data_IF_558809577770
#
_entry.id   IF_558809577770
#
_cell.length_a   1.000
_cell.length_b   1.000
_cell.length_c   1.000
_cell.angle_alpha   90.00
_cell.angle_beta   90.00
_cell.angle_gamma   90.00
#
_symmetry.space_group_name_H-M   'P 1'
#
loop_
_entity.id
_entity.type
_entity.pdbx_description
1 polymer ?
#
# COMPACT_ATOMS: atom_id res chain seq x y z
N UNK A 1 -24.97 -13.62 -69.60
CA UNK A 1 -23.91 -13.03 -70.26
C UNK A 1 -22.71 -12.01 -69.82
N UNK A 2 -21.83 -12.21 -69.39
CA UNK A 2 -20.86 -13.00 -69.71
C UNK A 2 -19.52 -13.44 -68.69
N UNK A 3 -18.71 -14.43 -68.42
CA UNK A 3 -17.65 -14.70 -67.49
C UNK A 3 -16.63 -14.18 -67.17
N UNK A 4 -15.91 -13.79 -66.47
CA UNK A 4 -14.59 -13.88 -66.63
C UNK A 4 -13.77 -14.62 -65.44
N UNK A 5 -13.13 -15.58 -65.68
CA UNK A 5 -12.20 -16.46 -64.49
C UNK A 5 -11.17 -15.83 -64.66
N UNK A 6 -10.35 -15.45 -63.60
CA UNK A 6 -9.00 -15.33 -63.62
C UNK A 6 -8.10 -16.19 -61.99
N UNK A 7 -7.34 -17.43 -61.89
CA UNK A 7 -6.75 -17.41 -61.34
C UNK A 7 -5.65 -17.15 -61.48
N UNK A 8 -4.74 -17.32 -59.97
CA UNK A 8 -3.58 -17.10 -59.40
C UNK A 8 -2.87 -17.30 -58.00
N UNK A 9 -2.24 -18.16 -57.72
CA UNK A 9 -1.08 -18.31 -57.01
C UNK A 9 -1.32 -17.66 -55.57
N UNK A 10 -1.37 -18.76 -54.24
CA UNK A 10 -0.60 -17.71 -53.17
C UNK A 10 1.15 -17.84 -53.15
N UNK A 11 1.46 -16.69 -52.78
CA UNK A 11 3.01 -17.22 -52.29
C UNK A 11 3.11 -16.95 -50.90
N UNK A 12 3.17 -18.59 -50.30
CA UNK A 12 3.96 -18.13 -48.80
C UNK A 12 5.16 -18.42 -48.68
N UNK A 13 5.09 -16.92 -47.86
CA UNK A 13 6.24 -16.27 -47.28
C UNK A 13 6.96 -17.42 -45.80
N UNK A 14 7.76 -18.46 -45.73
CA UNK A 14 8.54 -18.75 -44.67
C UNK A 14 8.80 -18.16 -44.32
N UNK A 15 8.65 -17.61 -43.24
CA UNK A 15 9.69 -16.76 -42.17
C UNK A 15 10.50 -17.68 -41.28
N UNK A 16 11.91 -17.70 -41.55
CA UNK A 16 12.76 -18.63 -40.71
C UNK A 16 12.74 -18.12 -39.20
N UNK A 17 12.36 -19.15 -38.46
CA UNK A 17 12.72 -18.86 -36.89
C UNK A 17 14.19 -19.32 -36.48
N UNK A 18 14.93 -18.85 -36.43
CA UNK A 18 16.45 -19.09 -35.79
C UNK A 18 16.43 -19.01 -34.18
N UNK A 19 16.60 -20.30 -34.32
CA UNK A 19 16.08 -20.79 -32.80
C UNK A 19 17.31 -20.17 -32.29
N UNK A 20 17.93 -19.46 -31.36
CA UNK A 20 18.57 -18.86 -30.11
C UNK A 20 18.68 -19.80 -29.10
N UNK A 21 19.85 -20.41 -29.49
CA UNK A 21 19.90 -21.86 -27.89
C UNK A 21 21.08 -21.32 -27.44
N UNK A 22 20.56 -20.75 -25.94
CA UNK A 22 21.71 -19.88 -25.02
C UNK A 22 21.73 -21.37 -24.17
N UNK A 23 22.87 -21.54 -23.90
CA UNK A 23 23.15 -22.69 -23.07
C UNK A 23 23.91 -21.97 -21.86
N UNK A 24 22.95 -22.45 -20.75
CA UNK A 24 23.72 -21.76 -19.25
C UNK A 24 25.18 -22.11 -18.85
N UNK A 25 25.50 -21.17 -18.48
CA UNK A 25 27.09 -21.37 -18.36
C UNK A 25 26.65 -21.61 -16.52
N UNK A 26 27.84 -22.65 -15.89
CA UNK A 26 27.75 -23.20 -14.69
C UNK A 26 27.51 -22.12 -13.54
N UNK A 27 26.81 -21.96 -12.40
CA UNK A 27 27.51 -21.24 -11.26
C UNK A 27 28.70 -21.94 -10.46
N UNK A 28 29.30 -20.97 -10.43
CA UNK A 28 30.41 -21.27 -9.77
C UNK A 28 29.94 -20.60 -8.06
N UNK A 29 29.58 -21.95 -7.46
CA UNK A 29 29.40 -21.33 -5.86
C UNK A 29 30.88 -21.40 -5.53
N UNK A 30 30.98 -20.07 -5.09
CA UNK A 30 32.14 -19.48 -4.54
C UNK A 30 31.47 -19.75 -3.04
N UNK A 31 31.88 -20.79 -1.39
CA UNK A 31 32.27 -20.88 -0.45
C UNK A 31 33.09 -20.53 -0.02
N UNK A 32 32.80 -19.70 1.17
CA UNK A 32 33.78 -19.51 3.03
C UNK A 32 34.84 -18.29 2.62
N UNK A 33 34.76 -17.82 4.08
CA UNK A 33 34.62 -18.42 5.22
C UNK A 33 34.20 -16.98 6.25
N UNK A 34 33.43 -17.36 7.32
CA UNK A 34 33.16 -16.93 8.69
C UNK A 34 34.59 -16.76 8.87
N UNK A 35 34.80 -15.00 9.49
CA UNK A 35 36.21 -15.08 10.42
C UNK A 35 34.94 -15.01 11.94
N UNK A 36 35.55 -15.69 12.46
CA UNK A 36 35.17 -14.85 14.12
C UNK A 36 36.29 -13.67 14.61
N UNK A 37 35.30 -12.67 15.03
CA UNK A 37 36.05 -12.16 15.78
C UNK A 37 36.29 -12.27 17.31
N UNK A 38 37.65 -12.70 17.44
CA UNK A 38 37.53 -12.54 19.22
C UNK A 38 37.46 -11.29 20.02
N UNK A 39 36.50 -11.54 21.22
CA UNK A 39 36.81 -11.01 21.90
C UNK A 39 38.00 -10.62 22.67
N UNK A 40 38.78 -9.67 22.68
CA UNK A 40 39.39 -9.30 23.60
C UNK A 40 39.49 -7.75 24.46
N UNK A 41 39.20 -8.18 25.96
CA UNK A 41 39.47 -6.85 26.58
C UNK A 41 40.65 -6.80 27.15
N UNK A 42 40.93 -5.10 26.99
CA UNK A 42 41.92 -4.65 27.72
C UNK A 42 41.39 -3.30 28.63
N UNK A 43 41.56 -3.78 29.86
CA UNK A 43 41.26 -3.03 30.98
C UNK A 43 41.72 -1.57 30.74
N UNK A 44 41.87 -0.78 31.00
CA UNK A 44 42.24 0.87 31.30
C UNK A 44 41.67 1.64 32.40
N UNK A 45 41.96 1.54 33.31
CA UNK A 45 41.98 2.36 34.40
C UNK A 45 42.43 3.59 34.43
N UNK A 46 41.21 4.54 34.67
CA UNK A 46 41.24 6.08 34.94
C UNK A 46 40.30 6.45 36.37
N UNK A 47 41.38 7.23 37.56
CA UNK A 47 40.58 7.36 38.15
C UNK A 47 40.97 9.24 38.43
N UNK A 48 39.83 9.99 38.88
CA UNK A 48 39.90 10.76 39.16
C UNK A 48 38.65 11.50 39.69
N UNK A 49 38.51 11.28 40.92
CA UNK A 49 37.80 11.88 41.99
C UNK A 49 37.80 13.31 42.22
N UNK A 50 36.27 14.30 42.37
CA UNK A 50 35.98 15.51 43.65
C UNK A 50 35.00 15.79 42.89
N UNK A 51 34.00 15.33 43.77
CA UNK A 51 32.93 16.06 45.53
C UNK A 51 32.02 17.24 45.20
N UNK A 52 30.58 16.81 45.79
CA UNK A 52 29.77 17.88 46.29
C UNK A 52 29.03 18.76 45.34
N UNK A 53 27.76 18.67 45.82
CA UNK A 53 26.46 18.81 46.65
C UNK A 53 25.26 18.66 45.62
N UNK A 54 24.27 19.17 46.18
CA UNK A 54 22.95 18.75 45.79
C UNK A 54 22.20 20.09 45.63
N UNK A 55 21.19 20.03 44.46
CA UNK A 55 20.27 20.79 44.36
C UNK A 55 18.84 20.34 44.00
N UNK A 56 18.20 19.28 45.31
CA UNK A 56 16.97 19.13 44.93
C UNK A 56 16.25 20.34 44.06
N UNK A 57 15.60 19.88 42.71
CA UNK A 57 14.45 20.35 42.40
C UNK A 57 13.17 19.24 42.14
N UNK A 58 12.28 19.70 43.11
CA UNK A 58 10.94 18.38 43.41
C UNK A 58 10.15 18.99 42.30
N UNK A 59 9.77 18.75 41.01
CA UNK A 59 9.02 19.53 40.09
C UNK A 59 7.95 18.14 40.46
N UNK A 60 7.03 18.50 40.56
CA UNK A 60 5.44 17.70 41.03
C UNK A 60 4.65 17.27 39.31
N UNK A 61 4.91 16.05 38.55
CA UNK A 61 4.30 15.58 37.14
C UNK A 61 2.42 16.05 38.04
N UNK A 62 2.13 17.65 36.93
CA UNK A 62 1.01 17.45 36.79
C UNK A 62 0.25 16.71 35.84
N UNK A 63 -0.46 15.61 35.98
CA UNK A 63 -0.87 14.88 35.20
C UNK A 63 -2.24 15.67 34.25
N UNK A 64 -1.32 15.67 32.90
CA UNK A 64 -1.92 16.12 31.77
C UNK A 64 -2.38 14.90 31.09
N UNK A 65 -3.78 14.23 31.27
CA UNK A 65 -5.01 13.67 30.81
C UNK A 65 -4.91 13.98 29.14
N UNK A 66 -4.24 13.34 29.09
CA UNK A 66 -3.88 13.05 27.30
C UNK A 66 -5.65 12.54 26.76
N UNK A 67 -6.19 12.74 26.89
CA UNK A 67 -7.77 12.89 26.08
C UNK A 67 -7.14 12.66 24.60
N UNK A 68 -7.34 11.51 23.99
CA UNK A 68 -6.93 10.76 22.75
C UNK A 68 -8.15 11.66 22.34
N UNK A 69 -8.43 12.58 21.73
CA UNK A 69 -10.01 12.98 20.95
C UNK A 69 -9.79 11.77 19.65
N UNK A 70 -10.34 10.95 19.13
CA UNK A 70 -10.47 10.15 17.74
C UNK A 70 -11.30 11.62 17.06
N UNK A 71 -10.49 12.27 16.64
CA UNK A 71 -11.17 13.30 15.74
C UNK A 71 -12.01 12.11 14.60
N UNK A 72 -12.69 11.99 14.68
CA UNK A 72 -13.94 11.95 13.52
C UNK A 72 -14.47 12.99 13.10
N UNK A 73 -13.15 13.65 11.79
CA UNK A 73 -13.45 13.96 11.10
C UNK A 73 -14.72 13.86 9.94
N UNK A 74 -15.82 14.68 10.60
CA UNK A 74 -17.17 14.50 9.86
C UNK A 74 -16.72 15.02 8.20
N UNK A 75 -17.04 14.22 7.28
CA UNK A 75 -16.85 14.81 6.38
C UNK A 75 -17.40 15.44 5.90
N UNK A 76 -17.21 16.97 5.32
CA UNK A 76 -17.63 18.21 5.03
C UNK A 76 -18.92 17.87 3.60
N UNK A 77 -20.21 18.13 3.31
CA UNK A 77 -20.83 17.87 2.58
C UNK A 77 -20.05 17.93 0.92
N UNK A 78 -19.15 19.06 0.66
CA UNK A 78 -18.36 19.13 -0.74
C UNK A 78 -17.54 18.04 -0.75
N UNK A 79 -17.14 17.56 0.24
CA UNK A 79 -16.06 16.37 -0.25
C UNK A 79 -16.97 15.04 -0.58
N UNK A 80 -18.14 14.96 -0.09
CA UNK A 80 -19.15 13.68 -0.66
C UNK A 80 -19.18 13.77 -1.96
N UNK A 81 -20.10 14.83 -2.44
CA UNK A 81 -19.88 15.74 -3.71
C UNK A 81 -18.71 15.28 -5.13
N UNK A 82 -17.71 15.65 -4.48
CA UNK A 82 -16.71 15.22 -5.31
C UNK A 82 -16.27 13.25 -5.04
N UNK A 83 -17.03 12.82 -4.09
CA UNK A 83 -16.54 11.32 -4.61
C UNK A 83 -17.65 10.43 -5.24
N UNK A 84 -18.42 11.37 -5.82
CA UNK A 84 -19.93 11.39 -6.71
C UNK A 84 -19.14 11.37 -7.85
N UNK A 85 -18.85 11.36 -8.46
CA UNK A 85 -18.16 11.90 -9.56
C UNK A 85 -16.39 10.93 -9.91
N UNK A 86 -16.03 10.16 -9.05
CA UNK A 86 -14.95 9.30 -8.83
C UNK A 86 -15.35 7.94 -9.44
N UNK A 87 -14.53 7.76 -10.48
CA UNK A 87 -14.43 6.36 -11.43
C UNK A 87 -13.24 5.05 -10.82
N UNK A 88 -13.23 4.51 -10.81
CA UNK A 88 -12.02 3.35 -10.73
C UNK A 88 -12.59 2.33 -11.55
N UNK A 89 -11.01 1.49 -12.14
CA UNK A 89 -11.16 0.37 -12.75
C UNK A 89 -11.22 -1.00 -12.17
N UNK A 90 -12.46 -2.10 -12.64
CA UNK A 90 -12.01 -3.40 -11.57
C UNK A 90 -10.54 -3.64 -12.52
N UNK A 91 -10.33 -5.70 -12.08
CA UNK A 91 -9.28 -6.32 -12.96
C UNK A 91 -9.73 -5.89 -14.38
N UNK A 92 -11.04 -5.70 -14.67
CA UNK A 92 -11.57 -6.23 -16.43
C UNK A 92 -11.19 -4.74 -17.33
N UNK A 93 -11.04 -4.14 -16.31
CA UNK A 93 -11.05 -2.69 -17.14
C UNK A 93 -12.28 -2.11 -17.10
N UNK A 94 -13.18 -2.57 -16.93
CA UNK A 94 -14.44 -1.90 -16.27
C UNK A 94 -14.44 -0.46 -15.55
N UNK A 95 -15.31 0.77 -15.88
CA UNK A 95 -15.27 1.87 -15.19
C UNK A 95 -16.57 1.47 -14.46
N UNK A 96 -15.97 1.74 -12.60
CA UNK A 96 -16.99 1.83 -11.75
C UNK A 96 -17.04 2.90 -10.93
N UNK A 97 -17.92 3.49 -10.51
CA UNK A 97 -18.36 4.62 -9.96
C UNK A 97 -17.93 4.28 -8.47
N UNK A 98 -17.18 5.01 -7.79
CA UNK A 98 -16.64 4.41 -6.40
C UNK A 98 -17.54 4.25 -5.42
N UNK A 99 -18.86 5.10 -5.58
CA UNK A 99 -19.65 4.91 -4.27
C UNK A 99 -20.53 3.59 -4.50
N UNK A 100 -20.30 3.06 -5.71
CA UNK A 100 -20.86 1.61 -5.96
C UNK A 100 -20.20 0.55 -5.35
N UNK A 101 -19.08 0.63 -4.73
CA UNK A 101 -18.46 -0.30 -4.01
C UNK A 101 -19.02 -0.80 -2.92
N UNK A 102 -20.15 0.58 -1.70
CA UNK A 102 -20.37 1.07 -0.60
C UNK A 102 -22.09 1.20 -0.70
N UNK A 103 -22.93 1.09 -1.81
CA UNK A 103 -23.83 1.77 -1.74
C UNK A 103 -25.01 0.79 -1.37
N UNK A 104 -24.89 -0.61 -1.52
CA UNK A 104 -25.78 -1.90 -1.21
C UNK A 104 -25.30 -2.30 0.09
N UNK A 105 -23.82 -2.45 0.30
CA UNK A 105 -23.27 -3.02 1.08
C UNK A 105 -22.27 -2.04 2.05
N UNK A 106 -22.02 -2.51 3.54
CA UNK A 106 -20.12 -2.04 4.15
C UNK A 106 -19.32 -2.58 3.41
N UNK A 107 -18.53 -1.85 3.33
CA UNK A 107 -16.90 -1.99 3.19
C UNK A 107 -16.12 -0.97 3.45
N UNK A 108 -15.27 -2.17 3.64
CA UNK A 108 -13.43 -1.30 4.37
C UNK A 108 -12.84 -1.27 2.72
N UNK A 109 -12.27 0.11 2.51
CA UNK A 109 -11.59 0.21 1.22
C UNK A 109 -10.41 0.64 2.06
N UNK A 110 -8.94 0.32 1.33
CA UNK A 110 -7.72 0.57 1.86
C UNK A 110 -7.30 1.51 0.55
N UNK A 111 -7.01 2.75 0.80
CA UNK A 111 -5.95 3.14 -0.38
C UNK A 111 -4.01 2.40 -0.39
N UNK A 112 -3.73 1.94 -1.12
CA UNK A 112 -2.40 1.79 -1.48
C UNK A 112 -1.87 2.97 -1.35
N UNK A 113 -0.41 3.59 -1.17
CA UNK A 113 0.49 4.39 -2.13
C UNK A 113 0.82 4.28 -3.52
N UNK A 114 0.96 2.98 -4.03
CA UNK A 114 1.40 2.59 -5.27
C UNK A 114 1.37 0.98 -4.88
N UNK A 115 0.94 -0.30 -6.05
CA UNK A 115 1.00 -1.63 -5.76
C UNK A 115 1.97 -2.11 -5.51
N UNK A 116 3.66 -1.18 -5.77
CA UNK A 116 4.67 -1.96 -5.65
C UNK A 116 5.00 -1.71 -4.08
N UNK A 117 4.32 -0.94 -3.03
CA UNK A 117 4.81 -0.37 -1.96
C UNK A 117 5.19 -1.86 -1.08
N UNK A 118 6.33 -1.80 -0.47
CA UNK A 118 6.25 -3.14 0.81
C UNK A 118 5.30 -2.64 2.40
N UNK A 119 5.14 -1.37 2.18
CA UNK A 119 4.14 -1.06 3.86
C UNK A 119 2.51 -1.21 2.76
N UNK A 120 2.44 -0.85 2.14
CA UNK A 120 0.65 -1.50 1.38
C UNK A 120 0.48 -3.08 1.57
N UNK A 121 1.51 -3.57 1.11
CA UNK A 121 1.54 -5.44 0.81
C UNK A 121 1.52 -5.54 2.38
N UNK A 122 2.03 -5.31 3.35
CA UNK A 122 2.31 -5.53 4.79
C UNK A 122 0.70 -5.08 5.06
N UNK A 123 0.37 -4.21 5.06
CA UNK A 123 -1.08 -3.51 5.12
C UNK A 123 -2.28 -4.24 5.02
N UNK A 124 -2.07 -4.64 3.47
CA UNK A 124 -3.06 -5.72 2.65
C UNK A 124 -3.14 -6.86 3.09
N UNK A 125 -2.25 -7.64 3.70
CA UNK A 125 -1.93 -9.05 4.52
C UNK A 125 -2.72 -8.93 6.06
N UNK A 126 -2.44 -7.73 6.31
CA UNK A 126 -2.96 -8.09 7.84
C UNK A 126 -4.55 -7.68 7.74
N UNK A 127 -4.99 -6.81 6.62
CA UNK A 127 -6.64 -7.04 6.24
C UNK A 127 -7.42 -8.09 5.99
N UNK A 128 -6.13 -8.72 4.81
CA UNK A 128 -6.64 -9.75 4.55
C UNK A 128 -7.20 -11.06 5.85
N UNK A 129 -6.27 -11.09 6.64
CA UNK A 129 -6.03 -11.89 7.97
C UNK A 129 -7.23 -11.73 8.49
N UNK A 130 -8.00 -10.52 8.70
CA UNK A 130 -9.08 -9.84 9.64
C UNK A 130 -10.55 -10.04 8.86
N UNK A 131 -10.85 -10.53 7.16
CA UNK A 131 -11.56 -10.61 6.30
C UNK A 131 -12.26 -11.51 7.16
N UNK A 132 -12.50 -12.27 7.90
CA UNK A 132 -13.66 -13.39 8.00
C UNK A 132 -14.09 -12.85 9.40
N UNK A 133 -13.90 -11.73 10.13
CA UNK A 133 -14.53 -11.08 11.10
C UNK A 133 -14.93 -9.67 10.13
N UNK A 134 -14.58 -8.94 9.50
CA UNK A 134 -15.63 -8.11 8.27
C UNK A 134 -16.41 -8.37 7.67
N UNK A 135 -16.26 -9.94 6.87
CA UNK A 135 -17.37 -10.43 6.81
C UNK A 135 -18.31 -10.76 7.26
N UNK A 136 -17.90 -11.44 8.93
CA UNK A 136 -19.11 -11.60 9.86
C UNK A 136 -19.79 -10.29 10.05
N UNK A 137 -19.24 -8.95 10.31
CA UNK A 137 -20.04 -7.70 10.58
C UNK A 137 -20.65 -7.04 8.84
N UNK A 138 -20.85 -8.09 7.66
CA UNK A 138 -21.50 -8.06 6.70
C UNK A 138 -20.43 -7.03 5.94
N UNK A 139 -19.29 -6.47 5.87
CA UNK A 139 -18.33 -5.57 6.01
C UNK A 139 -17.44 -6.43 4.44
N UNK A 140 -17.34 -6.04 3.05
CA UNK A 140 -16.71 -6.11 2.52
C UNK A 140 -14.91 -6.13 2.47
N UNK A 141 -14.00 -6.32 2.19
CA UNK A 141 -12.86 -5.61 1.89
C UNK A 141 -12.01 -5.45 0.51
N UNK A 142 -12.31 -4.54 0.14
CA UNK A 142 -11.48 -3.38 -0.82
C UNK A 142 -9.93 -2.89 -0.95
N UNK A 143 -9.42 -3.41 -1.74
CA UNK A 143 -8.26 -2.42 -2.12
C UNK A 143 -8.42 -1.23 -3.16
N UNK A 144 -7.58 -0.05 -3.51
CA UNK A 144 -7.73 0.68 -4.41
C UNK A 144 -6.07 0.87 -3.94
N UNK A 145 -5.39 1.02 -5.63
CA UNK A 145 -4.20 1.69 -5.31
C UNK A 145 -4.23 2.24 -6.70
N UNK A 146 -2.97 4.15 -6.65
CA UNK A 146 -3.26 4.66 -7.69
C UNK A 146 -2.07 3.75 -9.04
N UNK A 147 -2.50 3.31 -10.16
CA UNK A 147 -1.81 3.05 -11.53
C UNK A 147 -2.67 2.46 -12.20
N UNK A 148 -2.33 1.37 -13.04
CA UNK A 148 -2.99 0.72 -13.83
C UNK A 148 -3.91 -0.36 -13.69
N UNK A 149 -4.52 -1.00 -14.46
CA UNK A 149 -4.90 -2.35 -14.31
C UNK A 149 -4.33 -3.34 -14.62
N UNK A 150 -3.21 -3.22 -15.17
CA UNK A 150 -1.93 -4.19 -15.22
C UNK A 150 -1.32 -4.72 -13.39
N UNK A 151 -1.03 -3.41 -13.29
CA UNK A 151 -0.27 -2.97 -12.00
C UNK A 151 -1.32 -4.05 -10.64
N UNK A 152 -2.45 -3.50 -10.52
CA UNK A 152 -3.98 -4.13 -9.86
C UNK A 152 -3.88 -5.60 -10.36
N UNK A 153 -3.93 -6.07 -11.21
CA UNK A 153 -3.37 -7.58 -11.95
C UNK A 153 -2.20 -8.22 -11.19
N UNK A 154 -1.50 -7.81 -11.19
CA UNK A 154 -0.28 -7.97 -11.11
C UNK A 154 -0.06 -7.92 -9.36
N UNK A 155 -0.23 -7.27 -8.44
CA UNK A 155 -0.56 -6.99 -7.49
C UNK A 155 -1.39 -8.05 -6.74
N UNK A 156 -2.40 -8.55 -7.53
CA UNK A 156 -3.66 -9.14 -6.72
C UNK A 156 -3.31 -10.81 -7.07
N UNK A 157 -2.45 -10.71 -8.09
CA UNK A 157 -1.82 -12.35 -8.30
C UNK A 157 -0.52 -12.90 -7.77
N UNK A 158 0.35 -11.64 -7.43
CA UNK A 158 1.26 -12.05 -6.29
C UNK A 158 0.79 -12.23 -4.82
N UNK A 159 0.15 -11.26 -4.46
CA UNK A 159 -0.25 -11.25 -3.40
C UNK A 159 -1.24 -12.08 -2.68
N UNK A 160 -2.04 -12.67 -4.09
CA UNK A 160 -3.08 -13.75 -3.35
C UNK A 160 -4.36 -13.04 -2.36
N UNK A 161 -3.94 -11.41 -2.55
CA UNK A 161 -5.53 -10.76 -2.05
C UNK A 161 -6.73 -11.52 -1.70
N UNK A 162 -6.91 -11.71 -0.62
CA UNK A 162 -8.44 -12.22 -0.74
C UNK A 162 -9.51 -11.28 -0.46
N UNK A 163 -9.55 -9.99 -0.68
CA UNK A 163 -10.35 -8.81 -1.11
C UNK A 163 -10.36 -8.29 -2.46
N UNK A 164 -11.32 -7.40 -2.93
CA UNK A 164 -11.73 -6.85 -4.17
C UNK A 164 -10.51 -6.05 -4.68
N UNK A 165 -9.87 -5.62 -5.78
CA UNK A 165 -8.88 -5.11 -6.09
C UNK A 165 -9.70 -3.81 -7.61
N UNK A 166 -9.21 -2.51 -7.59
CA UNK A 166 -8.97 -1.85 -8.55
C UNK A 166 -8.29 -0.73 -8.59
N UNK A 167 -7.85 0.24 -9.72
CA UNK A 167 -6.92 0.56 -10.16
C UNK A 167 -7.55 1.90 -10.01
N UNK A 168 -7.05 3.11 -9.53
CA UNK A 168 -7.44 4.55 -9.91
C UNK A 168 -6.34 5.16 -11.08
N UNK A 169 -6.19 4.89 -12.34
CA UNK A 169 -5.29 5.88 -12.85
C UNK A 169 -4.94 7.27 -12.86
N UNK A 170 -6.31 7.87 -12.42
CA UNK A 170 -6.66 8.51 -12.54
C UNK A 170 -5.74 9.80 -11.49
N UNK A 171 -5.96 9.37 -10.27
CA UNK A 171 -5.80 9.36 -8.85
C UNK A 171 -7.19 10.82 -8.33
N UNK A 172 -8.27 10.23 -9.09
CA UNK A 172 -9.37 11.27 -8.67
C UNK A 172 -10.14 10.74 -7.21
N UNK A 173 -9.90 9.44 -6.99
CA UNK A 173 -10.24 8.86 -5.48
C UNK A 173 -9.27 9.99 -4.28
N UNK A 174 -7.78 9.90 -4.50
CA UNK A 174 -7.24 10.21 -3.65
C UNK A 174 -7.34 11.94 -3.56
N UNK A 175 -7.10 12.43 -4.82
CA UNK A 175 -7.94 14.06 -4.85
C UNK A 175 -9.19 14.99 -3.73
N UNK A 176 -10.39 13.59 -4.22
CA UNK A 176 -11.28 13.77 -3.81
C UNK A 176 -11.58 13.43 -2.43
N UNK A 177 -10.70 12.37 -2.00
CA UNK A 177 -10.54 12.54 0.10
C UNK A 177 -9.30 13.05 0.61
N UNK A 178 -8.58 14.22 -0.68
CA UNK A 178 -7.52 15.21 -0.06
C UNK A 178 -6.52 14.19 1.16
N UNK A 179 -5.78 12.97 0.29
CA UNK A 179 -4.75 12.33 0.70
C UNK A 179 -3.47 13.53 0.95
N UNK A 180 -3.17 13.14 1.75
CA UNK A 180 -1.64 13.47 2.18
C UNK A 180 -0.63 13.37 0.93
N UNK A 181 0.04 14.13 0.17
CA UNK A 181 1.45 14.10 -0.82
C UNK A 181 2.36 14.42 0.01
N UNK A 182 3.32 14.26 -0.57
CA UNK A 182 5.04 15.35 -0.02
C UNK A 182 6.01 14.17 -0.03
N UNK A 183 7.11 14.80 -0.26
CA UNK A 183 8.19 14.08 0.26
C UNK A 183 8.72 14.07 1.46
N UNK A 184 8.50 15.05 1.94
CA UNK A 184 8.76 15.12 4.00
C UNK A 184 7.81 14.19 4.56
N UNK A 185 6.70 13.76 3.89
CA UNK A 185 5.51 12.42 4.16
C UNK A 185 5.67 11.21 3.31
N UNK A 186 6.82 11.22 2.86
CA UNK A 186 7.14 9.76 2.32
C UNK A 186 8.57 9.41 3.14
N UNK A 187 9.25 10.12 3.19
CA UNK A 187 10.82 9.70 4.16
C UNK A 187 10.98 10.51 5.63
N UNK A 188 9.80 10.26 6.37
CA UNK A 188 10.13 10.20 7.33
C UNK A 188 10.96 9.18 8.67
N UNK A 189 11.75 9.31 9.28
CA UNK A 189 12.52 8.65 10.21
C UNK A 189 11.49 7.44 10.60
N UNK A 190 10.10 7.39 10.69
CA UNK A 190 8.96 6.69 11.33
C UNK A 190 8.90 5.35 9.79
N UNK A 191 8.58 5.79 8.73
CA UNK A 191 8.53 5.18 7.53
C UNK A 191 9.65 4.24 7.33
N UNK A 192 11.01 4.84 7.61
CA UNK A 192 12.42 4.14 7.61
C UNK A 192 11.98 2.69 8.44
N UNK A 193 11.97 3.05 9.41
CA UNK A 193 12.18 1.62 10.58
C UNK A 193 11.13 0.84 10.29
N UNK A 194 9.50 1.12 9.73
CA UNK A 194 9.06 0.19 9.16
C UNK A 194 8.59 0.03 8.12
N UNK A 195 9.91 0.26 7.12
CA UNK A 195 10.21 -0.21 5.88
C UNK A 195 11.59 -1.33 6.50
N UNK A 196 12.28 -0.99 7.48
CA UNK A 196 13.54 -2.11 7.99
C UNK A 196 12.57 -3.57 8.58
N UNK A 197 11.84 -2.95 9.65
CA UNK A 197 10.91 -3.52 10.05
C UNK A 197 10.13 -5.01 9.48
N UNK A 198 9.21 -4.17 8.04
CA UNK A 198 8.68 -5.37 7.07
C UNK A 198 9.79 -6.13 6.30
N UNK A 199 11.31 -5.68 6.09
CA UNK A 199 11.80 -6.59 5.63
C UNK A 199 12.11 -7.77 6.67
N UNK A 200 12.63 -7.24 7.82
CA UNK A 200 12.68 -8.58 8.95
C UNK A 200 11.81 -9.39 9.15
N UNK A 201 10.60 -9.17 8.46
CA UNK A 201 8.74 -9.67 8.85
C UNK A 201 8.95 -10.48 7.29
N UNK A 202 9.91 -10.30 6.18
CA UNK A 202 9.97 -11.28 5.22
C UNK A 202 9.23 -10.17 3.93
N UNK A 203 8.59 -9.53 3.99
CA UNK A 203 7.66 -8.27 2.85
C UNK A 203 8.90 -7.47 2.50
N UNK A 204 9.12 -7.69 0.67
CA UNK A 204 9.79 -6.83 -0.21
C UNK A 204 8.95 -6.01 -0.73
N UNK A 205 9.66 -5.14 -1.43
CA UNK A 205 9.22 -4.52 -2.26
C UNK A 205 9.43 -4.82 -3.76
N UNK A 206 7.85 -4.82 -4.13
CA UNK A 206 7.75 -4.98 -6.05
C UNK A 206 8.45 -3.67 -6.62
N UNK A 207 9.92 -3.86 -6.87
CA UNK A 207 10.47 -3.06 -7.59
C UNK A 207 10.02 -2.78 -8.90
N UNK A 208 9.62 -3.32 -9.27
CA UNK A 208 9.07 -3.28 -11.10
C UNK A 208 7.55 -2.57 -11.04
N UNK A 209 7.27 -3.19 -10.30
CA UNK A 209 5.83 -2.09 -10.09
C UNK A 209 6.31 -1.02 -9.38
N UNK A 210 7.45 -0.89 -8.72
CA UNK A 210 7.41 0.85 -8.15
C UNK A 210 8.27 1.24 -8.64
N UNK A 211 8.59 0.99 -10.30
CA UNK A 211 9.60 1.82 -11.23
C UNK A 211 8.57 1.57 -12.01
N UNK A 212 7.45 1.67 -12.38
CA UNK A 212 6.65 1.77 -13.36
C UNK A 212 6.80 3.28 -13.95
N UNK A 213 6.70 3.66 -14.85
CA UNK A 213 6.74 5.00 -15.30
C UNK A 213 5.98 6.01 -14.89
N UNK A 214 4.59 5.78 -14.49
CA UNK A 214 3.42 6.17 -13.87
C UNK A 214 3.82 6.57 -12.21
N UNK A 215 4.04 5.67 -11.58
CA UNK A 215 4.63 5.42 -10.32
C UNK A 215 5.67 6.17 -10.20
N UNK A 216 6.57 6.35 -10.95
CA UNK A 216 7.89 7.30 -10.98
C UNK A 216 7.94 8.62 -11.27
N UNK A 217 7.19 8.65 -12.29
CA UNK A 217 6.78 10.22 -12.85
C UNK A 217 6.13 10.87 -11.92
N UNK A 218 5.02 10.50 -11.29
CA UNK A 218 4.02 11.08 -10.17
C UNK A 218 4.51 10.72 -9.20
N UNK A 219 5.40 9.69 -9.17
CA UNK A 219 6.21 9.69 -7.73
C UNK A 219 5.63 9.17 -6.56
N UNK A 220 6.12 8.35 -5.78
CA UNK A 220 5.72 7.76 -4.44
C UNK A 220 5.48 8.38 -3.62
N UNK A 221 5.02 9.93 -3.30
CA UNK A 221 4.62 10.81 -2.75
C UNK A 221 3.36 10.87 -2.21
N UNK A 222 2.44 9.93 -2.76
CA UNK A 222 1.49 9.77 -2.48
C UNK A 222 0.95 8.88 -0.88
N UNK A 223 0.33 9.68 -0.69
CA UNK A 223 -0.32 8.86 0.96
C UNK A 223 -1.78 8.16 1.00
N UNK A 224 -2.05 7.11 1.40
CA UNK A 224 -3.12 6.15 1.13
C UNK A 224 -4.15 6.25 2.83
N UNK A 225 -4.67 5.60 3.07
CA UNK A 225 -5.48 5.67 4.21
C UNK A 225 -6.80 4.74 4.05
N UNK A 226 -7.50 4.13 4.83
CA UNK A 226 -8.66 3.47 5.28
C UNK A 226 -9.71 3.95 5.27
N UNK A 227 -10.72 4.03 4.51
CA UNK A 227 -12.42 4.32 4.82
C UNK A 227 -12.95 2.75 5.01
N UNK A 228 -14.15 3.47 5.91
CA UNK A 228 -15.69 2.53 6.50
C UNK A 228 -16.49 3.01 5.53
N UNK A 229 -17.10 2.56 4.61
CA UNK A 229 -18.22 3.10 3.91
C UNK A 229 -19.35 1.98 3.55
N UNK A 230 -20.67 2.82 3.60
CA UNK A 230 -22.16 2.11 3.26
C UNK A 230 -22.32 1.44 4.12
N UNK A 231 -23.78 1.00 4.24
CA UNK A 231 -24.49 1.38 3.09
C UNK A 231 -24.99 2.41 2.86
N UNK A 232 -25.38 3.00 1.80
CA UNK A 232 -25.31 4.50 1.14
C UNK A 232 -24.29 4.80 0.81
N UNK A 233 -24.38 5.72 -0.52
CA UNK A 233 -23.35 6.04 -0.98
C UNK A 233 -22.96 7.18 -0.48
N UNK A 234 -23.61 8.17 0.24
CA UNK A 234 -22.70 8.97 1.17
C UNK A 234 -22.74 9.07 2.78
N UNK A 235 -22.48 7.53 2.84
CA UNK A 235 -22.12 6.93 4.02
C UNK A 235 -20.75 6.39 4.69
N UNK A 236 -19.80 7.51 5.10
CA UNK A 236 -18.65 7.23 5.59
C UNK A 236 -18.63 6.79 6.75
N UNK A 237 -18.88 6.28 7.73
CA UNK A 237 -18.57 6.09 9.18
C UNK A 237 -16.55 6.07 9.85
N UNK A 238 -16.04 6.02 9.00
CA UNK A 238 -14.45 5.97 9.61
C UNK A 238 -13.25 6.45 8.15
N UNK A 239 -12.94 7.21 8.47
CA UNK A 239 -11.67 7.83 7.78
C UNK A 239 -10.44 8.07 8.27
N UNK A 240 -9.32 7.21 8.03
CA UNK A 240 -8.35 7.35 8.85
C UNK A 240 -7.25 7.75 7.18
N UNK A 241 -6.31 8.69 7.09
CA UNK A 241 -5.88 9.61 5.92
C UNK A 241 -4.13 9.28 6.62
N UNK A 242 -3.75 8.61 6.04
CA UNK A 242 -2.35 8.49 6.33
C UNK A 242 -1.26 9.20 6.11
N UNK A 243 -0.53 9.99 7.56
CA UNK A 243 0.19 10.87 7.54
C UNK A 243 1.34 10.99 7.16
N UNK A 244 1.99 9.78 7.19
CA UNK A 244 3.29 8.95 6.70
C UNK A 244 3.22 7.57 6.31
N UNK A 245 4.37 7.56 5.57
CA UNK A 245 4.60 5.85 5.00
C UNK A 245 3.88 4.82 6.56
N UNK A 246 3.26 3.95 6.01
CA UNK A 246 3.06 3.11 7.17
C UNK A 246 2.04 3.65 8.23
N UNK A 247 1.80 4.62 8.16
CA UNK A 247 0.47 5.07 9.35
C UNK A 247 -0.35 4.06 9.62
N UNK A 248 -0.58 3.29 10.01
CA UNK A 248 -1.66 2.28 9.74
C UNK A 248 -2.43 2.28 10.99
N UNK A 249 -3.92 2.62 11.03
CA UNK A 249 -4.21 2.57 12.04
C UNK A 249 -4.67 1.59 12.90
N UNK A 250 -5.06 1.46 14.04
CA UNK A 250 -5.65 0.32 14.73
C UNK A 250 -6.75 -0.57 14.12
N UNK A 251 -6.39 -1.93 13.55
CA UNK A 251 -7.62 -2.83 13.22
C UNK A 251 -8.75 -2.83 14.07
N UNK A 252 -8.30 -2.82 15.41
CA UNK A 252 -9.82 -2.89 16.13
C UNK A 252 -10.96 -1.52 15.83
N UNK A 253 -9.99 -0.34 15.72
CA UNK A 253 -10.82 0.53 15.26
C UNK A 253 -11.73 0.70 13.96
N UNK A 254 -11.49 -0.12 13.01
CA UNK A 254 -11.86 -0.33 11.44
C UNK A 254 -12.97 -1.71 11.59
N UNK A 255 -12.57 -2.43 12.85
CA UNK A 255 -13.97 -3.42 13.12
C UNK A 255 -14.83 -2.88 13.91
N UNK A 256 -14.57 -2.23 14.53
CA UNK A 256 -15.74 -1.45 15.32
C UNK A 256 -16.67 -0.72 14.84
N UNK A 257 -15.82 0.25 13.53
CA UNK A 257 -16.45 0.68 12.41
C UNK A 257 -17.50 0.01 11.43
N UNK A 258 -17.09 -1.10 11.38
CA UNK A 258 -17.68 -1.93 10.72
C UNK A 258 -19.58 -2.28 11.09
N UNK A 259 -19.53 -2.10 12.61
CA UNK A 259 -20.67 -2.81 12.95
C UNK A 259 -21.67 -1.21 13.12
N UNK A 260 -21.11 -0.23 12.62
CA UNK A 260 -22.14 1.00 13.08
C UNK A 260 -22.53 1.19 11.55
#
# INVERSE_FOLDING_TARGET
MAASLSTIVPYIVVRNTKKLHIQPSPIHVFAKPSQKLNTHCSNVLAKSALTNSPHKWVITPSAISSSSGTETSAMTKGNIDLLESVVVLDLDGNEIPISDLWKDRKAVVAFARHFGCVLCRKRADYLAAEKEKMDAAGATLVLIGPGSVDQAKAFSEQTKFKGEVYADPSYSSYKALKFVSGVSTTFTPGAGLKIIQAYVEGYRQDWVLSFEKDTRTRGGWQQGGIIVAGPGKNNISYIHKDKEAGDDPDIEEILKACFV
#
